data_IF_223450118613
#
_entry.id   IF_223450118613
#
_cell.length_a   1.000
_cell.length_b   1.000
_cell.length_c   1.000
_cell.angle_alpha   90.00
_cell.angle_beta   90.00
_cell.angle_gamma   90.00
#
_symmetry.space_group_name_H-M   'P 1'
#
loop_
_entity.id
_entity.type
_entity.pdbx_description
1 polymer ?
#
# COMPACT_ATOMS: atom_id res chain seq x y z
N UNK A 1 28.32 14.07 29.50
CA UNK A 1 26.89 13.56 28.58
C UNK A 1 27.21 13.96 27.31
N UNK A 2 27.26 13.12 26.50
CA UNK A 2 26.96 13.89 24.86
C UNK A 2 25.46 13.95 24.46
N UNK A 3 25.55 15.47 24.05
CA UNK A 3 24.49 15.67 23.69
C UNK A 3 23.81 14.99 22.58
N UNK A 4 22.63 14.32 22.56
CA UNK A 4 22.31 13.36 21.43
C UNK A 4 22.08 14.26 20.69
N UNK A 5 22.38 14.21 19.41
CA UNK A 5 21.72 15.42 17.56
C UNK A 5 20.28 14.54 17.78
N UNK A 6 19.58 15.74 17.45
CA UNK A 6 18.23 15.16 17.15
C UNK A 6 18.14 14.67 15.94
N UNK A 7 17.18 13.81 15.91
CA UNK A 7 16.53 12.84 15.00
C UNK A 7 16.22 13.75 14.14
N UNK A 8 16.81 12.74 12.96
CA UNK A 8 17.16 14.07 11.09
C UNK A 8 16.07 12.79 10.66
N UNK A 9 14.87 13.42 10.38
CA UNK A 9 14.38 12.44 9.51
C UNK A 9 14.65 12.35 7.48
N UNK A 10 14.84 11.24 7.76
CA UNK A 10 14.98 11.06 6.05
C UNK A 10 14.26 9.78 5.48
N UNK A 11 12.99 9.66 5.91
CA UNK A 11 11.95 8.87 5.03
C UNK A 11 10.55 9.28 5.60
N UNK A 12 9.61 9.28 4.82
CA UNK A 12 8.10 8.72 5.54
C UNK A 12 7.48 7.71 4.78
N UNK A 13 6.79 6.93 5.50
CA UNK A 13 6.24 5.89 5.26
C UNK A 13 4.59 5.61 5.48
N UNK A 14 3.94 5.96 5.11
CA UNK A 14 2.46 6.01 5.32
C UNK A 14 2.00 4.70 5.00
N UNK A 15 1.00 4.36 6.00
CA UNK A 15 0.11 2.89 6.08
C UNK A 15 -1.44 3.22 5.94
N UNK A 16 -2.42 3.43 5.21
CA UNK A 16 -3.39 4.49 4.79
C UNK A 16 -4.62 3.78 5.90
N UNK A 17 -4.91 3.86 6.61
CA UNK A 17 -6.43 3.50 7.37
C UNK A 17 -7.43 3.51 6.86
N UNK A 18 -7.94 2.28 6.81
CA UNK A 18 -9.64 1.95 5.91
C UNK A 18 -9.98 2.38 4.98
N UNK A 19 -9.44 2.12 3.58
CA UNK A 19 -9.61 2.72 2.22
C UNK A 19 -10.52 1.83 1.83
N UNK A 20 -11.62 0.71 2.78
CA UNK A 20 -12.34 0.15 2.35
C UNK A 20 -13.88 0.21 2.27
N UNK A 21 -13.63 1.46 3.30
CA UNK A 21 -15.33 2.54 3.14
C UNK A 21 -15.23 3.60 2.23
N UNK A 22 -16.37 3.59 1.54
CA UNK A 22 -16.60 4.23 0.39
C UNK A 22 -15.71 5.97 0.68
N UNK A 23 -14.49 6.21 0.23
CA UNK A 23 -14.04 6.85 0.47
C UNK A 23 -14.89 8.68 -0.65
N UNK A 24 -14.95 9.51 0.01
CA UNK A 24 -15.48 10.73 -0.64
C UNK A 24 -14.91 10.81 -1.76
N UNK A 25 -15.46 11.26 -3.08
CA UNK A 25 -14.39 11.42 -4.04
C UNK A 25 -13.85 12.68 -3.52
N UNK A 26 -12.55 12.63 -3.41
CA UNK A 26 -11.16 13.93 -3.25
C UNK A 26 -10.90 14.50 -4.59
N UNK A 27 -10.81 15.33 -5.07
CA UNK A 27 -10.60 16.06 -6.11
C UNK A 27 -8.99 15.55 -6.12
N UNK A 28 -8.07 15.08 -5.68
CA UNK A 28 -7.06 14.71 -5.47
C UNK A 28 -6.69 12.98 -5.91
N UNK A 29 -7.87 12.48 -5.63
CA UNK A 29 -8.14 10.81 -5.81
C UNK A 29 -8.11 9.80 -4.51
N UNK A 30 -7.99 8.65 -4.81
CA UNK A 30 -8.21 7.58 -3.64
C UNK A 30 -7.33 8.03 -2.65
N UNK A 31 -6.20 7.41 -2.93
CA UNK A 31 -4.79 7.44 -2.23
C UNK A 31 -4.27 8.62 -1.43
N UNK A 32 -4.69 9.90 -2.21
CA UNK A 32 -4.89 11.29 -1.75
C UNK A 32 -5.42 11.37 -0.43
N UNK A 33 -7.00 10.99 -0.82
CA UNK A 33 -7.75 11.26 0.55
C UNK A 33 -7.50 10.14 1.33
N UNK A 34 -6.86 8.79 1.33
CA UNK A 34 -6.60 8.03 2.08
C UNK A 34 -5.28 8.45 3.01
N UNK A 35 -4.29 8.98 2.70
CA UNK A 35 -3.20 9.29 3.12
C UNK A 35 -3.94 10.44 4.53
N UNK A 36 -4.56 11.68 3.85
CA UNK A 36 -5.05 12.62 4.45
C UNK A 36 -6.34 12.35 6.02
N UNK A 37 -6.81 10.98 5.72
CA UNK A 37 -7.83 10.51 6.41
C UNK A 37 -6.40 9.50 7.80
N UNK A 38 -5.37 9.12 6.81
CA UNK A 38 -4.51 8.65 7.97
C UNK A 38 -3.55 9.69 8.95
N UNK A 39 -3.49 10.56 8.37
CA UNK A 39 -2.86 11.93 8.64
C UNK A 39 -3.77 12.00 10.17
N UNK A 40 -4.56 12.50 9.71
CA UNK A 40 -6.01 12.81 11.19
C UNK A 40 -5.83 11.63 12.23
N UNK A 41 -6.37 10.50 11.49
CA UNK A 41 -5.96 9.07 12.83
C UNK A 41 -4.71 8.98 13.70
N UNK A 42 -3.37 9.38 13.06
CA UNK A 42 -2.57 9.32 12.96
C UNK A 42 -1.78 10.54 14.28
N UNK A 43 -2.71 11.45 14.19
CA UNK A 43 -1.79 13.17 14.74
C UNK A 43 -3.06 13.91 14.97
N UNK A 44 -4.16 13.45 14.96
CA UNK A 44 -4.84 14.25 16.20
C UNK A 44 -5.13 14.23 17.36
N UNK A 45 -5.14 12.76 17.58
CA UNK A 45 -5.67 12.30 19.19
C UNK A 45 -6.76 12.30 19.39
N UNK A 46 -7.51 12.05 18.66
CA UNK A 46 -8.92 11.79 18.88
C UNK A 46 -8.77 10.54 19.75
N UNK A 47 -10.50 10.50 20.73
CA UNK A 47 -9.97 9.76 21.94
C UNK A 47 -10.47 8.33 21.59
N UNK A 48 -11.37 8.50 20.02
CA UNK A 48 -11.87 7.24 19.53
C UNK A 48 -11.17 6.02 19.08
N UNK A 49 -10.08 7.02 18.57
CA UNK A 49 -8.58 6.32 17.98
C UNK A 49 -7.95 5.61 18.54
N UNK A 50 -7.48 6.37 20.11
CA UNK A 50 -6.17 5.63 20.38
C UNK A 50 -7.12 4.78 22.24
N UNK A 51 -8.35 5.27 22.67
CA UNK A 51 -8.78 4.57 23.49
C UNK A 51 -9.21 3.06 23.19
N UNK A 52 -8.22 2.20 23.98
CA UNK A 52 -8.64 0.80 24.05
C UNK A 52 -10.70 0.98 24.54
N UNK A 53 -11.64 0.86 24.06
CA UNK A 53 -12.88 0.46 24.51
C UNK A 53 -12.45 -0.86 25.29
N UNK A 54 -13.45 -0.78 26.71
CA UNK A 54 -13.41 -1.81 27.44
C UNK A 54 -14.47 -3.25 26.69
N UNK A 55 -13.65 -4.37 26.24
CA UNK A 55 -14.07 -5.19 25.17
C UNK A 55 -15.10 -5.90 24.99
N UNK A 56 -16.19 -4.69 24.51
CA UNK A 56 -17.37 -5.57 24.21
C UNK A 56 -17.16 -6.51 23.31
N UNK A 57 -16.27 -7.88 23.36
CA UNK A 57 -16.73 -8.74 22.51
C UNK A 57 -18.22 -9.21 22.00
N UNK A 58 -18.58 -8.59 21.24
CA UNK A 58 -19.56 -8.85 20.35
C UNK A 58 -20.15 -10.17 19.80
N UNK A 59 -20.75 -11.00 20.60
CA UNK A 59 -20.94 -12.59 20.46
C UNK A 59 -21.34 -12.54 19.13
N UNK A 60 -20.46 -13.26 18.21
CA UNK A 60 -21.23 -13.99 16.44
C UNK A 60 -22.04 -14.69 16.69
N UNK A 61 -23.43 -14.17 16.90
CA UNK A 61 -24.94 -14.84 16.82
C UNK A 61 -25.73 -14.48 17.11
N UNK A 62 -26.99 -14.48 16.43
CA UNK A 62 -28.23 -13.50 16.03
C UNK A 62 -28.73 -13.60 17.83
N UNK A 63 -28.40 -12.43 18.08
CA UNK A 63 -28.59 -12.02 19.62
C UNK A 63 -30.27 -11.07 20.10
N UNK A 64 -31.31 -11.69 20.24
CA UNK A 64 -32.21 -10.82 20.80
C UNK A 64 -32.06 -10.33 22.39
N UNK A 65 -30.72 -10.48 22.84
CA UNK A 65 -30.63 -9.98 23.91
C UNK A 65 -30.02 -8.85 24.20
N UNK A 66 -29.54 -8.20 23.37
CA UNK A 66 -28.44 -7.18 23.46
C UNK A 66 -29.39 -5.55 24.16
N UNK A 67 -30.75 -5.53 24.27
CA UNK A 67 -31.06 -4.22 24.86
C UNK A 67 -31.15 -4.45 26.66
N UNK A 68 -30.56 -4.94 27.26
CA UNK A 68 -30.37 -4.96 28.61
C UNK A 68 -28.86 -4.90 29.29
N UNK A 69 -28.11 -4.71 29.04
CA UNK A 69 -27.24 -4.63 29.00
C UNK A 69 -26.37 -2.76 29.15
N UNK A 70 -26.85 -2.28 28.19
CA UNK A 70 -26.63 -0.53 27.87
C UNK A 70 -27.12 0.36 29.26
N UNK A 71 -28.02 -0.32 30.31
CA UNK A 71 -28.52 0.56 31.23
C UNK A 71 -27.84 1.08 32.52
N UNK A 72 -26.44 -0.13 32.42
CA UNK A 72 -26.08 -0.29 34.06
C UNK A 72 -24.47 0.40 34.19
N UNK A 73 -24.13 1.13 33.14
CA UNK A 73 -22.55 1.33 33.49
C UNK A 73 -22.66 3.31 33.77
N UNK A 74 -23.18 3.35 35.19
CA UNK A 74 -23.14 4.64 35.75
C UNK A 74 -21.71 5.17 36.32
N UNK A 75 -20.85 6.25 35.97
CA UNK A 75 -20.14 7.01 36.68
C UNK A 75 -18.59 6.76 37.30
N UNK A 76 -18.51 5.50 36.52
CA UNK A 76 -16.77 5.28 37.59
C UNK A 76 -15.82 5.90 36.35
N UNK A 77 -15.42 6.56 36.48
CA UNK A 77 -14.43 7.32 35.28
C UNK A 77 -13.13 5.97 34.86
N UNK A 78 -13.63 5.19 34.01
CA UNK A 78 -12.62 3.97 33.76
C UNK A 78 -11.36 4.96 32.71
N UNK A 79 -10.40 4.16 33.69
CA UNK A 79 -9.05 4.79 33.48
C UNK A 79 -8.60 4.88 31.85
N UNK A 80 -8.68 5.34 31.40
CA UNK A 80 -8.69 4.92 29.40
C UNK A 80 -7.14 4.51 29.27
N UNK A 81 -7.13 3.37 28.64
CA UNK A 81 -5.53 2.85 28.09
C UNK A 81 -5.53 3.11 26.56
N UNK A 82 -4.33 3.00 26.47
CA UNK A 82 -4.08 3.80 24.88
C UNK A 82 -3.90 2.40 24.08
N UNK A 83 -4.50 2.40 22.95
CA UNK A 83 -4.24 1.14 21.87
C UNK A 83 -2.58 0.84 21.71
N UNK A 84 -2.02 -0.58 21.35
CA UNK A 84 -1.06 -0.62 21.57
C UNK A 84 -0.47 0.56 19.68
N UNK A 85 0.84 1.06 20.00
CA UNK A 85 1.03 1.67 18.99
C UNK A 85 0.88 3.31 18.85
N UNK A 86 -0.18 3.91 20.34
CA UNK A 86 -0.53 5.26 20.56
C UNK A 86 1.11 5.54 21.53
N UNK A 87 1.27 6.48 21.64
CA UNK A 87 2.22 7.26 22.10
C UNK A 87 2.30 8.87 22.45
N UNK A 88 2.39 9.22 23.56
CA UNK A 88 2.03 10.48 23.78
C UNK A 88 2.98 11.18 22.97
N UNK A 89 2.82 12.69 22.79
CA UNK A 89 3.56 13.26 21.94
C UNK A 89 4.97 13.97 22.52
N UNK A 90 5.82 13.89 21.80
CA UNK A 90 7.37 14.19 21.74
C UNK A 90 7.56 15.40 22.56
N UNK A 91 6.89 16.49 22.26
CA UNK A 91 6.93 17.27 23.19
C UNK A 91 5.36 18.35 23.84
N UNK A 92 5.35 18.47 25.00
CA UNK A 92 3.77 19.06 24.59
C UNK A 92 3.82 19.71 23.73
N UNK A 93 2.62 20.33 23.11
CA UNK A 93 1.88 20.63 22.31
C UNK A 93 1.53 21.76 23.26
N UNK A 94 1.58 23.09 22.69
CA UNK A 94 0.99 24.17 23.30
C UNK A 94 -0.92 24.21 23.35
N UNK A 95 -1.22 22.69 22.92
CA UNK A 95 -2.07 22.15 22.84
C UNK A 95 -2.42 21.32 24.01
N UNK A 96 -2.89 21.37 25.32
CA UNK A 96 -2.81 20.28 26.19
C UNK A 96 -3.81 19.72 26.20
N UNK A 97 -4.63 19.03 24.84
CA UNK A 97 -5.69 18.48 24.33
C UNK A 97 -5.33 16.75 23.80
N UNK A 98 -3.86 16.98 23.19
CA UNK A 98 -3.34 15.68 22.53
C UNK A 98 -2.92 14.66 23.29
N UNK A 99 -3.61 14.21 23.78
CA UNK A 99 -3.07 12.90 24.71
C UNK A 99 -2.15 11.87 24.20
N UNK A 100 -2.36 11.32 22.92
CA UNK A 100 -1.73 10.25 22.12
C UNK A 100 -1.76 10.33 20.79
N UNK A 101 -0.69 10.31 19.82
CA UNK A 101 -0.47 9.68 18.58
C UNK A 101 0.24 8.80 18.25
N UNK A 102 -0.01 8.57 16.97
CA UNK A 102 0.29 7.01 16.35
C UNK A 102 1.10 7.28 15.51
N UNK A 103 2.63 6.79 15.58
CA UNK A 103 3.60 6.79 14.98
C UNK A 103 4.85 5.72 15.48
N UNK A 104 5.63 5.29 14.19
CA UNK A 104 7.46 4.43 14.86
C UNK A 104 8.39 5.13 14.46
N UNK A 105 9.44 5.75 14.76
CA UNK A 105 10.57 6.40 14.20
C UNK A 105 11.44 5.26 14.46
N UNK A 106 12.08 4.77 13.54
CA UNK A 106 13.53 4.04 13.33
C UNK A 106 14.90 4.68 13.13
N UNK A 107 15.83 4.27 13.97
CA UNK A 107 17.10 4.15 13.91
C UNK A 107 17.46 4.59 11.94
N UNK A 108 17.08 4.41 11.22
CA UNK A 108 17.59 4.40 10.00
C UNK A 108 16.81 6.08 9.50
N UNK A 109 15.81 6.64 10.41
CA UNK A 109 15.85 7.87 10.29
C UNK A 109 14.08 7.56 9.35
N UNK A 110 13.46 6.17 9.21
CA UNK A 110 12.43 6.76 8.74
C UNK A 110 11.34 6.74 10.00
N UNK A 111 10.51 7.61 9.45
CA UNK A 111 9.21 7.75 10.19
C UNK A 111 7.80 7.13 9.77
N UNK A 112 7.18 6.06 10.29
CA UNK A 112 6.17 5.89 9.78
C UNK A 112 4.49 6.08 10.93
N UNK A 113 3.37 6.15 9.64
CA UNK A 113 2.67 6.93 10.27
C UNK A 113 1.32 5.80 9.53
N UNK A 114 0.24 5.64 10.56
CA UNK A 114 0.35 5.12 12.07
C UNK A 114 1.24 4.32 12.20
N UNK A 115 1.64 4.09 13.50
CA UNK A 115 2.60 3.19 14.18
C UNK A 115 1.79 1.91 13.22
N UNK A 116 3.15 0.89 12.95
CA UNK A 116 2.26 -0.48 12.42
C UNK A 116 1.49 -1.39 13.49
N UNK A 117 1.78 -1.63 14.78
CA UNK A 117 1.11 -2.22 15.16
C UNK A 117 -0.64 -1.69 15.81
N UNK A 118 -0.66 -0.72 15.44
CA UNK A 118 -2.04 -0.02 15.79
C UNK A 118 -2.99 -0.08 14.20
N UNK A 119 -2.33 -0.82 13.23
CA UNK A 119 -2.42 -1.34 11.77
C UNK A 119 -3.29 -2.66 12.04
N UNK A 120 -2.54 -3.84 12.96
CA UNK A 120 -2.50 -5.16 13.16
C UNK A 120 -3.69 -5.26 13.71
N UNK A 121 -3.68 -3.84 15.05
CA UNK A 121 -4.52 -4.43 15.95
C UNK A 121 -6.11 -4.53 15.42
N UNK A 122 -6.37 -3.61 14.78
CA UNK A 122 -7.90 -3.24 14.35
C UNK A 122 -8.15 -3.82 13.29
N UNK A 123 -7.20 -4.46 12.43
CA UNK A 123 -7.60 -5.54 10.91
C UNK A 123 -7.69 -6.89 11.26
N UNK A 124 -8.33 -7.35 12.75
CA UNK A 124 -8.87 -8.71 12.17
C UNK A 124 -10.23 -8.57 11.74
N UNK A 125 -10.31 -8.52 10.56
CA UNK A 125 -10.98 -8.37 9.29
C UNK A 125 -12.69 -9.77 9.77
N UNK A 126 -13.50 -9.26 10.43
CA UNK A 126 -14.55 -9.93 11.16
C UNK A 126 -13.85 -10.84 12.44
N UNK A 127 -14.39 -10.82 13.16
CA UNK A 127 -14.25 -11.32 14.68
C UNK A 127 -14.37 -13.25 14.03
N UNK A 128 -15.35 -12.86 13.10
CA UNK A 128 -15.11 -14.74 12.07
C UNK A 128 -14.03 -15.18 11.44
N UNK A 129 -13.11 -13.97 10.83
CA UNK A 129 -12.23 -14.11 10.25
C UNK A 129 -10.24 -14.46 10.87
N UNK A 130 -10.68 -13.90 12.56
CA UNK A 130 -9.45 -14.23 13.62
C UNK A 130 -9.30 -15.60 13.64
N UNK A 131 -8.34 -15.96 12.96
CA UNK A 131 -8.08 -17.65 12.45
C UNK A 131 -8.27 -18.27 11.64
N UNK A 132 -8.79 -17.12 10.35
CA UNK A 132 -8.92 -17.43 9.03
C UNK A 132 -7.16 -18.18 8.51
N UNK A 133 -7.56 -19.47 8.19
CA UNK A 133 -6.24 -19.83 7.67
C UNK A 133 -5.98 -18.97 6.44
N UNK A 134 -4.33 -18.84 6.19
CA UNK A 134 -3.78 -18.11 4.95
C UNK A 134 -4.32 -18.74 3.73
N UNK A 135 -4.65 -20.33 3.51
CA UNK A 135 -5.56 -20.53 2.25
C UNK A 135 -6.80 -20.34 2.11
N UNK A 136 -7.12 -19.19 3.15
CA UNK A 136 -8.45 -18.77 2.61
C UNK A 136 -8.43 -17.16 2.25
N UNK A 137 -7.84 -16.57 2.08
CA UNK A 137 -7.15 -15.76 1.75
C UNK A 137 -6.27 -15.22 0.29
N UNK A 138 -7.25 -14.61 -0.49
CA UNK A 138 -6.84 -14.11 -1.61
C UNK A 138 -6.16 -12.62 -1.69
N UNK A 139 -4.74 -12.33 -1.42
CA UNK A 139 -3.96 -11.24 -1.63
C UNK A 139 -3.49 -10.71 -2.50
N UNK A 140 -3.69 -9.60 -3.21
CA UNK A 140 -3.19 -9.06 -4.89
C UNK A 140 -3.05 -7.58 -3.72
N UNK A 141 -1.28 -7.41 -4.08
CA UNK A 141 -0.83 -6.16 -4.06
C UNK A 141 -0.60 -5.72 -5.88
N UNK A 142 -0.97 -4.21 -5.80
CA UNK A 142 -0.17 -3.75 -6.61
C UNK A 142 0.65 -2.64 -6.87
N UNK A 143 1.98 -3.17 -6.94
CA UNK A 143 3.24 -1.79 -6.77
C UNK A 143 2.91 -0.87 -7.68
N UNK A 144 3.48 0.55 -7.37
CA UNK A 144 3.53 1.85 -8.30
C UNK A 144 5.00 1.99 -7.98
N UNK A 145 5.45 1.97 -9.19
CA UNK A 145 7.13 2.81 -9.06
C UNK A 145 6.70 4.45 -9.51
N UNK A 146 6.99 5.64 -8.37
CA UNK A 146 6.71 6.85 -8.52
C UNK A 146 7.76 7.64 -8.47
N UNK A 147 9.14 6.89 -8.50
CA UNK A 147 10.21 7.53 -8.46
C UNK A 147 11.60 6.32 -8.47
N UNK A 148 12.18 6.90 -9.83
CA UNK A 148 13.26 5.74 -10.23
C UNK A 148 14.85 6.90 -9.65
N UNK A 149 15.20 6.12 -8.53
CA UNK A 149 16.82 7.05 -8.19
C UNK A 149 17.82 6.36 -9.23
N UNK A 150 18.87 6.74 -9.68
CA UNK A 150 19.69 6.58 -10.33
C UNK A 150 20.37 4.87 -9.95
N UNK A 151 20.18 4.63 -9.04
CA UNK A 151 20.58 3.48 -8.60
C UNK A 151 19.40 1.83 -9.00
N UNK A 152 18.11 2.57 -9.32
CA UNK A 152 17.38 1.88 -9.44
C UNK A 152 17.24 1.82 -11.26
N UNK A 153 18.10 2.18 -12.01
CA UNK A 153 18.13 2.26 -13.35
C UNK A 153 19.16 0.97 -13.69
N UNK A 154 20.17 0.48 -12.99
CA UNK A 154 21.23 -0.59 -12.55
C UNK A 154 20.50 -1.59 -12.50
N UNK A 155 20.28 -1.93 -11.06
CA UNK A 155 19.66 -3.05 -10.61
C UNK A 155 17.99 -3.15 -10.44
N UNK A 156 17.41 -2.40 -11.70
CA UNK A 156 15.78 -2.89 -11.55
C UNK A 156 15.26 -1.98 -10.70
N UNK A 157 13.71 -2.34 -9.90
CA UNK A 157 13.06 -1.83 -9.17
C UNK A 157 12.79 -3.06 -7.77
N UNK A 158 13.21 -3.87 -8.03
CA UNK A 158 13.38 -5.33 -6.95
C UNK A 158 13.44 -4.73 -5.29
N UNK A 159 14.66 -4.48 -5.56
CA UNK A 159 14.70 -3.58 -4.32
C UNK A 159 13.76 -3.20 -3.33
N UNK A 160 12.72 -2.09 -4.20
CA UNK A 160 11.97 -1.21 -3.91
C UNK A 160 10.78 -2.31 -3.64
N UNK A 161 10.51 -3.41 -4.53
CA UNK A 161 9.07 -4.12 -4.03
C UNK A 161 9.57 -4.57 -3.21
N UNK A 162 11.03 -5.50 -2.87
CA UNK A 162 10.95 -6.00 -1.37
C UNK A 162 10.91 -5.09 -0.48
N UNK A 163 10.92 -3.99 -0.21
CA UNK A 163 11.12 -2.96 0.82
C UNK A 163 9.49 -2.79 0.49
N UNK A 164 8.53 -2.76 -0.01
CA UNK A 164 6.85 -2.85 -0.29
C UNK A 164 6.77 -3.69 0.53
N UNK A 165 7.30 -5.03 -0.18
CA UNK A 165 6.17 -6.07 0.31
C UNK A 165 6.64 -6.33 1.72
N UNK A 166 7.91 -6.17 2.89
CA UNK A 166 8.58 -6.04 3.95
C UNK A 166 7.70 -4.99 4.67
N UNK A 167 7.14 -3.83 3.90
CA UNK A 167 6.17 -2.97 4.42
C UNK A 167 4.74 -3.60 5.02
N UNK A 168 4.38 -4.21 3.82
CA UNK A 168 3.25 -5.34 3.65
C UNK A 168 2.78 -6.01 5.07
N UNK A 169 3.71 -6.76 4.84
CA UNK A 169 4.26 -8.09 6.23
C UNK A 169 4.22 -7.19 7.74
N UNK A 170 4.94 -6.07 7.63
CA UNK A 170 5.20 -5.33 8.70
C UNK A 170 3.66 -5.20 9.25
N UNK A 171 2.43 -4.61 8.52
CA UNK A 171 1.50 -4.04 8.88
C UNK A 171 0.74 -5.21 8.94
N UNK A 172 0.60 -5.81 8.25
CA UNK A 172 -0.92 -6.86 7.97
C UNK A 172 -0.35 -8.85 8.48
N UNK A 173 0.87 -8.84 8.70
CA UNK A 173 1.82 -9.86 8.78
C UNK A 173 1.60 -11.01 7.54
N UNK A 174 1.53 -10.70 6.36
CA UNK A 174 1.20 -11.24 4.94
C UNK A 174 2.30 -11.49 4.84
N UNK A 175 3.12 -12.62 5.21
CA UNK A 175 4.42 -13.10 4.67
C UNK A 175 4.88 -13.16 2.79
N UNK A 176 3.55 -13.75 2.09
CA UNK A 176 3.47 -13.98 0.91
C UNK A 176 2.15 -13.09 0.13
N UNK A 177 2.32 -13.11 -1.29
CA UNK A 177 0.97 -12.35 -1.60
C UNK A 177 0.89 -13.68 -2.59
N UNK A 178 -0.54 -13.31 -3.02
CA UNK A 178 -1.03 -14.74 -4.08
C UNK A 178 -0.75 -13.80 -5.94
N UNK A 179 -0.91 -12.57 -6.00
CA UNK A 179 -0.62 -11.72 -7.10
C UNK A 179 -0.11 -10.87 -6.79
N UNK A 180 1.21 -10.22 -7.13
CA UNK A 180 1.79 -8.78 -7.28
C UNK A 180 2.00 -8.06 -8.89
N UNK A 181 1.32 -7.32 -8.68
CA UNK A 181 0.78 -6.27 -10.22
C UNK A 181 2.10 -5.92 -10.07
N UNK A 182 3.17 -5.42 -10.93
CA UNK A 182 3.73 -4.29 -11.38
C UNK A 182 3.01 -3.17 -12.33
N UNK A 183 3.05 -1.99 -11.45
CA UNK A 183 2.76 -0.64 -12.59
C UNK A 183 3.66 0.36 -12.30
N UNK A 184 4.80 0.99 -13.78
CA UNK A 184 5.32 2.07 -13.54
C UNK A 184 4.78 3.06 -14.33
N UNK A 185 4.19 3.73 -13.66
CA UNK A 185 3.37 4.80 -14.19
C UNK A 185 4.01 6.25 -15.06
N UNK A 186 5.55 6.09 -14.67
CA UNK A 186 6.69 7.35 -15.65
C UNK A 186 7.50 7.21 -16.77
N UNK A 187 7.07 5.26 -17.13
CA UNK A 187 7.53 5.33 -17.69
C UNK A 187 6.66 4.49 -19.14
N UNK A 188 7.37 4.89 -20.52
CA UNK A 188 6.27 4.87 -21.31
C UNK A 188 5.94 3.53 -22.43
N UNK A 189 5.78 2.29 -21.12
CA UNK A 189 5.57 1.53 -21.95
C UNK A 189 4.38 0.94 -22.61
N UNK A 190 3.39 2.34 -22.59
CA UNK A 190 1.63 2.01 -23.55
C UNK A 190 2.26 2.71 -24.57
N UNK A 191 3.10 3.28 -25.23
CA UNK A 191 3.29 3.98 -26.14
C UNK A 191 3.44 2.53 -27.37
N UNK A 192 3.34 3.02 -28.67
CA UNK A 192 3.05 2.09 -29.46
C UNK A 192 4.32 1.85 -30.22
N UNK A 193 5.58 2.13 -29.83
CA UNK A 193 7.00 2.13 -29.94
C UNK A 193 8.02 1.62 -28.52
N UNK A 194 8.96 0.83 -28.85
CA UNK A 194 9.79 1.25 -27.32
C UNK A 194 10.26 1.75 -27.11
N UNK A 195 10.49 2.30 -26.05
CA UNK A 195 11.12 3.49 -25.55
C UNK A 195 12.65 3.16 -24.77
N UNK A 196 12.45 2.17 -24.94
CA UNK A 196 14.12 1.78 -23.66
C UNK A 196 13.86 1.30 -22.27
N UNK A 197 12.66 2.09 -21.84
CA UNK A 197 12.13 1.59 -20.55
C UNK A 197 11.58 0.24 -20.15
N UNK A 198 11.56 -0.30 -21.06
CA UNK A 198 11.07 -2.32 -21.13
C UNK A 198 12.51 -2.77 -20.33
N UNK A 199 13.76 -2.53 -20.01
CA UNK A 199 14.98 -2.65 -19.72
C UNK A 199 14.42 -2.76 -18.40
N UNK A 200 14.13 -1.72 -17.90
CA UNK A 200 13.99 -1.73 -16.20
C UNK A 200 13.01 -2.30 -15.65
N UNK A 201 11.72 -2.65 -16.54
CA UNK A 201 11.14 -3.92 -16.52
C UNK A 201 11.49 -4.94 -16.44
N UNK A 202 12.10 -5.63 -17.17
CA UNK A 202 12.66 -7.23 -17.71
C UNK A 202 13.47 -7.00 -16.82
N UNK A 203 14.79 -6.24 -16.41
CA UNK A 203 15.20 -7.00 -14.83
C UNK A 203 14.75 -7.15 -13.66
N UNK A 204 13.89 -6.01 -13.18
CA UNK A 204 13.05 -6.22 -12.03
C UNK A 204 11.89 -7.13 -12.03
N UNK A 205 11.37 -7.67 -13.41
CA UNK A 205 10.54 -8.96 -13.38
C UNK A 205 11.58 -10.00 -13.17
N UNK A 206 12.93 -10.00 -13.73
CA UNK A 206 14.07 -11.21 -13.53
C UNK A 206 13.93 -11.30 -12.16
N UNK A 207 14.91 -10.25 -11.39
CA UNK A 207 14.63 -10.55 -10.15
C UNK A 207 13.80 -10.79 -8.95
N UNK A 208 12.72 -10.62 -9.29
CA UNK A 208 11.04 -10.86 -8.67
C UNK A 208 11.34 -12.46 -8.84
N UNK A 209 11.08 -12.78 -10.48
CA UNK A 209 10.59 -13.66 -10.67
C UNK A 209 10.78 -15.15 -9.71
N UNK A 210 12.10 -15.52 -9.05
CA UNK A 210 12.44 -16.44 -8.16
C UNK A 210 11.75 -15.95 -7.02
N UNK A 211 11.36 -15.00 -6.23
CA UNK A 211 10.84 -14.79 -5.06
C UNK A 211 9.64 -15.55 -4.24
N UNK A 212 9.87 -16.40 -3.19
CA UNK A 212 9.32 -17.07 -2.69
C UNK A 212 7.82 -16.45 -1.87
N UNK A 213 7.85 -14.73 -2.14
CA UNK A 213 6.81 -14.28 -1.31
C UNK A 213 5.96 -13.62 -2.11
N UNK A 214 6.35 -13.94 -3.79
CA UNK A 214 5.27 -13.89 -4.88
C UNK A 214 4.58 -15.53 -5.14
N UNK A 215 3.25 -15.67 -5.26
CA UNK A 215 3.05 -16.26 -5.78
C UNK A 215 2.58 -16.54 -7.50
N UNK A 216 2.22 -15.31 -7.88
CA UNK A 216 1.73 -15.17 -9.63
C UNK A 216 2.32 -13.51 -9.58
N UNK A 217 3.22 -13.20 -10.75
CA UNK A 217 3.14 -11.76 -10.92
C UNK A 217 2.22 -11.65 -12.10
N UNK A 218 2.04 -10.18 -12.50
CA UNK A 218 1.15 -9.53 -13.02
C UNK A 218 2.08 -7.95 -13.61
N UNK A 219 1.41 -7.64 -14.60
CA UNK A 219 2.36 -6.50 -15.30
C UNK A 219 1.01 -5.42 -16.05
N UNK A 220 0.77 -3.88 -15.46
CA UNK A 220 -0.09 -3.30 -15.93
C UNK A 220 0.44 -2.24 -16.71
N UNK A 221 -0.55 -1.69 -17.72
CA UNK A 221 -0.44 -0.52 -18.74
C UNK A 221 0.60 -0.66 -19.39
N UNK A 222 1.01 -1.66 -20.09
CA UNK A 222 1.96 -1.95 -20.73
C UNK A 222 1.07 -2.59 -22.18
N UNK A 223 1.80 -1.81 -23.54
CA UNK A 223 1.12 -2.06 -24.67
C UNK A 223 1.99 -3.43 -25.46
N UNK A 224 0.95 -4.10 -26.10
CA UNK A 224 1.87 -5.65 -26.75
C UNK A 224 3.25 -5.19 -26.97
N UNK A 225 3.31 -4.18 -27.98
CA UNK A 225 4.79 -4.12 -28.13
C UNK A 225 5.90 -4.13 -27.36
N UNK A 226 5.62 -3.65 -26.33
CA UNK A 226 6.16 -3.39 -24.82
C UNK A 226 6.24 -4.78 -24.69
N UNK A 227 5.14 -5.46 -24.12
CA UNK A 227 4.94 -6.83 -23.61
C UNK A 227 5.73 -7.96 -24.10
N UNK A 228 6.35 -7.75 -25.92
CA UNK A 228 7.02 -8.45 -26.30
C UNK A 228 8.26 -8.60 -26.39
N UNK A 229 8.73 -6.88 -26.21
CA UNK A 229 10.58 -6.57 -25.90
C UNK A 229 10.60 -7.45 -24.04
N UNK A 230 9.52 -7.15 -23.55
CA UNK A 230 10.02 -7.63 -21.87
C UNK A 230 10.00 -8.64 -21.90
N UNK A 231 9.51 -9.18 -22.67
CA UNK A 231 9.01 -11.44 -22.32
C UNK A 231 9.87 -11.68 -23.74
N UNK A 232 10.42 -11.33 -24.39
CA UNK A 232 11.09 -11.63 -25.72
C UNK A 232 11.90 -13.33 -25.82
N UNK A 233 12.03 -13.90 -24.36
CA UNK A 233 13.50 -14.53 -24.22
C UNK A 233 12.43 -15.64 -23.35
N UNK A 234 11.30 -15.00 -23.30
CA UNK A 234 10.05 -16.47 -22.49
C UNK A 234 9.10 -16.86 -22.97
N UNK A 235 9.72 -18.45 -23.37
CA UNK A 235 8.59 -19.32 -24.33
C UNK A 235 7.14 -19.65 -23.95
N UNK A 236 6.32 -19.45 -24.85
CA UNK A 236 5.25 -19.61 -24.52
C UNK A 236 4.70 -20.89 -23.84
N UNK A 237 4.10 -20.46 -22.69
CA UNK A 237 4.12 -21.29 -21.54
C UNK A 237 3.02 -22.76 -22.18
N UNK A 238 3.23 -24.07 -22.62
CA UNK A 238 3.09 -25.20 -22.62
C UNK A 238 1.46 -25.83 -21.33
N UNK A 239 1.30 -24.96 -20.92
CA UNK A 239 0.33 -25.34 -19.91
C UNK A 239 0.94 -25.13 -18.22
N UNK A 240 -0.20 -24.75 -17.46
CA UNK A 240 0.15 -24.46 -15.73
C UNK A 240 1.74 -23.66 -15.11
N UNK A 241 2.27 -23.56 -15.79
CA UNK A 241 4.02 -23.31 -15.36
C UNK A 241 4.03 -21.73 -14.54
N UNK A 242 2.74 -21.20 -14.27
CA UNK A 242 2.32 -19.54 -13.47
C UNK A 242 2.84 -19.58 -12.26
N UNK A 243 2.36 -20.59 -11.07
CA UNK A 243 2.53 -20.37 -9.88
C UNK A 243 4.22 -21.38 -9.49
N UNK A 244 5.11 -21.56 -9.94
CA UNK A 244 6.07 -22.30 -9.88
C UNK A 244 7.40 -21.59 -9.45
N UNK A 245 8.41 -21.11 -8.74
CA UNK A 245 9.01 -20.01 -8.30
C UNK A 245 10.51 -21.42 -9.74
N UNK A 246 10.69 -20.11 -10.73
CA UNK A 246 10.98 -20.00 -11.49
C UNK A 246 12.26 -18.89 -12.08
N UNK A 247 13.19 -18.81 -12.52
CA UNK A 247 14.25 -18.44 -12.77
C UNK A 247 13.45 -16.90 -13.61
N UNK A 248 12.69 -17.34 -14.24
CA UNK A 248 11.77 -16.41 -15.24
C UNK A 248 10.59 -16.97 -15.14
N UNK A 249 9.53 -16.28 -14.54
CA UNK A 249 7.92 -16.51 -14.96
C UNK A 249 7.45 -15.80 -15.94
N UNK A 250 6.13 -16.38 -16.71
CA UNK A 250 4.99 -15.64 -17.39
C UNK A 250 4.56 -15.25 -17.06
N UNK A 251 4.30 -13.99 -17.08
CA UNK A 251 3.03 -12.90 -16.28
C UNK A 251 1.78 -13.89 -16.57
N UNK A 252 1.23 -13.85 -15.22
CA UNK A 252 0.09 -14.62 -14.74
C UNK A 252 -1.43 -13.76 -15.10
N UNK A 253 -0.67 -12.16 -15.00
CA UNK A 253 -1.90 -11.08 -15.20
C UNK A 253 -1.52 -10.06 -16.11
N UNK A 254 -2.30 -9.36 -17.10
CA UNK A 254 -1.89 -8.33 -17.84
C UNK A 254 -3.21 -7.38 -17.34
N UNK A 255 -2.56 -6.52 -16.76
CA UNK A 255 -4.23 -4.75 -16.75
C UNK A 255 -3.90 -3.67 -17.68
N UNK A 256 -5.16 -3.48 -18.21
CA UNK A 256 -4.63 -2.21 -19.10
C UNK A 256 -5.93 -1.46 -18.59
N UNK A 257 -5.30 -0.26 -18.29
CA UNK A 257 -6.23 0.95 -18.20
C UNK A 257 -7.10 1.25 -18.99
N UNK A 258 -8.18 1.17 -18.77
CA UNK A 258 -9.67 1.46 -19.77
C UNK A 258 -10.03 3.06 -19.99
N UNK A 259 -9.64 3.90 -19.00
CA UNK A 259 -9.50 5.13 -18.98
C UNK A 259 -8.38 5.54 -19.65
N UNK A 260 -7.39 5.31 -19.95
CA UNK A 260 -6.15 5.49 -21.19
C UNK A 260 -6.45 5.78 -22.44
N UNK A 261 -7.89 4.52 -22.64
CA UNK A 261 -7.88 4.29 -24.22
C UNK A 261 -8.68 5.29 -24.42
N UNK A 262 -7.87 5.90 -25.77
CA UNK A 262 -8.55 6.76 -26.79
C UNK A 262 -9.06 6.16 -27.75
N UNK A 263 -9.03 5.15 -27.74
CA UNK A 263 -10.18 4.00 -28.35
C UNK A 263 -10.24 2.62 -27.87
N UNK A 264 -11.42 2.82 -27.11
CA UNK A 264 -11.34 1.12 -26.26
C UNK A 264 -11.62 -0.17 -27.40
N UNK A 265 -12.52 0.12 -28.29
CA UNK A 265 -12.38 -0.94 -29.53
C UNK A 265 -11.62 -1.53 -30.41
N UNK A 266 -10.93 -1.20 -30.66
CA UNK A 266 -9.31 -1.33 -31.41
C UNK A 266 -8.03 -2.44 -30.93
N UNK A 267 -8.08 -1.80 -29.66
CA UNK A 267 -6.73 -2.53 -29.12
C UNK A 267 -6.34 -4.27 -28.54
N UNK A 268 -7.46 -4.51 -28.43
CA UNK A 268 -7.95 -5.84 -27.67
C UNK A 268 -7.29 -7.14 -28.33
N UNK A 269 -7.94 -7.19 -29.48
CA UNK A 269 -7.66 -8.45 -30.21
C UNK A 269 -6.50 -8.90 -30.39
N UNK A 270 -5.84 -8.69 -30.60
CA UNK A 270 -4.03 -9.17 -31.07
C UNK A 270 -3.47 -9.15 -29.48
N UNK A 271 -3.45 -8.43 -28.30
CA UNK A 271 -3.47 -8.51 -26.90
C UNK A 271 -4.09 -9.30 -26.43
N UNK A 272 -4.92 -9.42 -26.34
CA UNK A 272 -6.14 -10.34 -25.94
C UNK A 272 -5.67 -12.14 -26.55
N UNK A 273 -5.25 -12.11 -27.79
CA UNK A 273 -4.80 -13.76 -28.59
C UNK A 273 -3.25 -13.68 -28.26
N UNK A 274 -2.52 -12.35 -27.61
CA UNK A 274 -0.83 -12.69 -27.01
C UNK A 274 -1.45 -13.17 -25.62
N UNK A 275 -2.26 -12.95 -24.73
CA UNK A 275 -2.82 -13.32 -23.29
C UNK A 275 -2.93 -14.79 -23.55
N UNK A 276 -3.71 -15.00 -24.56
CA UNK A 276 -4.21 -16.19 -24.30
C UNK A 276 -3.56 -17.48 -24.82
N UNK A 277 -2.55 -17.10 -25.83
CA UNK A 277 -1.43 -17.65 -26.12
C UNK A 277 -0.55 -18.24 -25.20
N UNK A 278 -0.55 -17.10 -24.39
CA UNK A 278 0.49 -17.31 -22.74
C UNK A 278 0.07 -17.92 -22.19
N UNK A 279 -1.20 -18.65 -21.57
CA UNK A 279 -1.94 -18.45 -20.63
C UNK A 279 -2.14 -17.56 -19.47
N UNK A 280 -1.84 -16.29 -20.05
CA UNK A 280 -2.04 -15.20 -19.21
C UNK A 280 -3.66 -14.68 -19.15
N UNK A 281 -3.44 -14.31 -17.98
CA UNK A 281 -5.06 -13.69 -17.77
C UNK A 281 -4.80 -12.16 -18.36
N UNK A 282 -5.67 -11.55 -19.13
CA UNK A 282 -6.16 -9.74 -19.33
C UNK A 282 -7.54 -9.37 -18.29
N UNK A 283 -6.94 -8.30 -17.59
CA UNK A 283 -7.51 -7.63 -16.65
C UNK A 283 -8.03 -6.39 -17.09
N UNK A 284 -8.73 -6.09 -16.09
CA UNK A 284 -9.01 -4.39 -16.48
C UNK A 284 -8.50 -3.59 -14.97
N UNK A 285 -7.15 -2.57 -14.96
CA UNK A 285 -7.95 -1.84 -14.19
C UNK A 285 -8.10 -0.62 -14.06
N UNK A 286 -8.34 0.49 -12.91
CA UNK A 286 -8.82 1.98 -13.11
C UNK A 286 -8.34 2.22 -11.70
N UNK A 287 -7.08 2.51 -11.07
CA UNK A 287 -5.99 3.48 -10.96
C UNK A 287 -5.96 4.99 -11.17
N UNK A 288 -6.26 5.09 -12.47
CA UNK A 288 -6.32 6.45 -12.80
C UNK A 288 -5.15 7.12 -13.43
N UNK A 289 -4.72 8.40 -14.33
CA UNK A 289 -4.11 8.49 -14.64
C UNK A 289 -2.66 8.68 -13.72
N UNK A 290 -2.90 9.58 -12.93
CA UNK A 290 -2.37 10.06 -11.66
C UNK A 290 -2.62 9.17 -10.28
N UNK A 291 -1.98 8.11 -9.59
CA UNK A 291 -2.41 7.89 -8.39
C UNK A 291 -2.24 8.46 -7.39
N UNK A 292 -0.89 9.79 -7.45
CA UNK A 292 -0.19 10.61 -6.71
C UNK A 292 -0.26 11.68 -6.90
N UNK A 293 -0.84 12.98 -7.51
CA UNK A 293 -0.47 14.17 -8.18
C UNK A 293 0.22 14.67 -7.47
N UNK A 294 0.92 15.69 -7.53
CA UNK A 294 2.12 16.31 -7.54
C UNK A 294 2.33 17.19 -6.29
N UNK A 295 0.85 17.67 -5.85
CA UNK A 295 0.28 18.61 -5.34
C UNK A 295 -0.27 18.12 -4.18
N UNK A 296 -0.49 16.90 -3.75
CA UNK A 296 -1.05 15.95 -2.83
C UNK A 296 -0.14 15.85 -1.70
N UNK A 297 1.04 16.05 -1.89
CA UNK A 297 2.32 15.88 -0.49
C UNK A 297 2.22 16.96 0.16
N UNK A 298 2.78 18.07 -0.71
CA UNK A 298 2.88 19.62 -0.57
C UNK A 298 2.00 20.41 0.68
N UNK A 299 0.73 19.79 0.04
CA UNK A 299 -0.46 20.20 0.68
C UNK A 299 -0.82 19.73 1.63
N UNK A 300 -0.83 18.31 1.92
CA UNK A 300 -1.29 17.80 3.00
C UNK A 300 0.18 17.88 4.09
N UNK A 301 1.36 18.04 4.10
CA UNK A 301 2.45 18.45 4.54
C UNK A 301 2.06 19.86 4.97
N UNK A 302 1.80 21.04 4.22
CA UNK A 302 1.62 21.80 5.26
C UNK A 302 0.42 22.29 5.87
N UNK A 303 -0.51 21.23 5.89
CA UNK A 303 -2.01 21.20 7.10
C UNK A 303 -1.05 20.52 7.94
N UNK A 304 -0.53 19.52 7.90
CA UNK A 304 0.23 19.11 9.28
C UNK A 304 1.89 18.95 9.80
N UNK A 305 1.97 20.18 9.63
CA UNK A 305 3.37 20.49 9.57
C UNK A 305 4.19 20.49 11.38
N UNK A 306 3.20 21.15 11.69
CA UNK A 306 3.58 21.35 13.01
C UNK A 306 2.76 20.39 13.92
N UNK A 307 1.94 19.24 13.20
CA UNK A 307 1.73 18.23 14.17
C UNK A 307 2.60 16.87 13.98
N UNK A 308 3.54 16.68 13.22
CA UNK A 308 4.67 16.33 12.81
C UNK A 308 5.42 15.84 14.20
N UNK A 309 5.62 14.47 14.82
CA UNK A 309 6.49 13.79 15.62
C UNK A 309 7.97 14.61 15.72
N UNK A 310 8.27 14.35 14.37
CA UNK A 310 9.90 14.81 13.91
C UNK A 310 9.74 15.65 12.41
N UNK A 311 9.77 16.99 12.82
CA UNK A 311 10.04 17.69 11.95
C UNK A 311 11.25 17.86 10.88
N UNK A 312 10.53 17.98 9.11
CA UNK A 312 11.06 18.19 8.38
C UNK A 312 12.18 18.89 8.56
N UNK A 313 12.99 18.56 7.40
CA UNK A 313 14.31 20.00 7.66
C UNK A 313 13.89 20.92 6.73
N UNK A 314 14.17 21.91 6.99
CA UNK A 314 13.90 23.26 6.21
C UNK A 314 14.28 23.15 5.12
N UNK A 315 13.67 23.92 3.92
CA UNK A 315 13.81 23.30 2.42
C UNK A 315 13.98 21.93 2.13
N UNK A 316 13.46 21.27 2.98
CA UNK A 316 13.40 19.91 2.13
C UNK A 316 11.70 19.35 1.85
N UNK A 317 11.65 18.16 0.90
CA UNK A 317 10.06 18.30 0.35
C UNK A 317 10.25 16.56 0.43
N UNK A 318 8.93 16.22 0.46
CA UNK A 318 8.91 14.71 0.19
C UNK A 318 9.04 14.54 -1.30
N UNK A 319 9.49 12.97 -1.36
CA UNK A 319 10.00 12.64 -3.15
C UNK A 319 9.20 11.49 -2.84
N UNK A 320 8.34 10.82 -4.10
CA UNK A 320 7.18 9.63 -3.34
C UNK A 320 8.20 8.75 -4.09
N UNK A 321 8.82 7.09 -3.68
CA UNK A 321 9.59 6.22 -4.46
C UNK A 321 8.05 5.43 -5.18
N UNK A 322 8.16 4.87 -3.94
CA UNK A 322 6.85 3.80 -4.67
C UNK A 322 5.43 3.81 -3.68
N UNK A 323 4.47 3.40 -4.52
CA UNK A 323 2.92 3.02 -3.56
C UNK A 323 2.93 1.72 -3.73
N UNK A 324 2.23 1.03 -3.05
CA UNK A 324 1.45 -0.17 -3.17
C UNK A 324 0.20 -0.23 -2.56
N UNK A 325 -0.83 -0.29 -3.25
CA UNK A 325 -1.95 -0.92 -3.14
C UNK A 325 -2.32 -2.29 -2.86
N UNK A 326 -2.79 -2.42 -1.59
CA UNK A 326 -3.55 -4.07 -1.42
C UNK A 326 -4.98 -4.02 -1.27
N UNK A 327 -5.30 -5.65 -1.40
CA UNK A 327 -6.21 -6.19 -1.52
C UNK A 327 -6.50 -7.42 -0.84
N UNK A 328 -7.25 -7.44 0.63
CA UNK A 328 -7.04 -9.04 0.77
C UNK A 328 -8.72 -9.57 1.13
N UNK A 329 -8.91 -10.82 0.48
CA UNK A 329 -9.90 -10.95 -0.28
C UNK A 329 -10.55 -12.66 0.84
N UNK A 330 -11.39 -12.82 1.13
CA UNK A 330 -11.64 -14.01 2.17
C UNK A 330 -12.28 -14.85 0.78
N UNK A 331 -11.99 -16.32 0.21
CA UNK A 331 -12.13 -16.74 -0.65
C UNK A 331 -13.58 -17.11 -0.99
N UNK A 332 -13.49 -17.98 -0.13
CA UNK A 332 -15.11 -18.34 0.46
C UNK A 332 -16.00 -17.71 0.65
N UNK A 333 -16.22 -16.90 0.84
CA UNK A 333 -16.98 -15.93 1.42
C UNK A 333 -17.51 -14.62 -0.06
N UNK A 334 -16.23 -14.38 -0.89
CA UNK A 334 -16.00 -13.59 -1.94
C UNK A 334 -16.41 -11.78 -0.85
N UNK A 335 -15.79 -11.94 -0.04
CA UNK A 335 -15.87 -11.06 0.91
C UNK A 335 -14.33 -10.00 0.88
N UNK A 336 -14.53 -8.62 0.74
CA UNK A 336 -13.35 -7.82 1.20
C UNK A 336 -13.00 -7.70 2.45
N UNK A 337 -11.91 -8.61 2.91
CA UNK A 337 -11.71 -7.98 3.97
C UNK A 337 -10.83 -6.79 4.49
N UNK A 338 -10.08 -6.30 3.58
CA UNK A 338 -9.45 -5.16 3.80
C UNK A 338 -8.62 -4.34 2.10
N UNK A 339 -8.88 -3.25 2.16
CA UNK A 339 -7.91 -2.43 1.12
C UNK A 339 -7.79 -1.39 1.38
N UNK A 340 -6.08 -1.08 1.20
CA UNK A 340 -5.52 -0.24 1.76
C UNK A 340 -4.25 -0.16 0.90
N UNK A 341 -3.46 0.91 1.01
CA UNK A 341 -2.37 1.86 0.61
C UNK A 341 -1.12 2.29 1.82
N UNK A 342 0.21 1.40 0.91
CA UNK A 342 1.39 2.09 1.59
C UNK A 342 2.18 2.47 0.81
N UNK A 343 2.58 3.67 1.06
CA UNK A 343 3.45 5.10 0.60
C UNK A 343 4.68 5.33 0.84
N UNK A 344 5.81 5.50 0.42
CA UNK A 344 7.25 5.21 0.85
C UNK A 344 7.64 6.96 0.06
N UNK A 345 7.89 8.12 0.94
CA UNK A 345 8.45 8.78 0.59
C UNK A 345 10.12 9.14 1.18
N UNK A 346 10.96 9.83 0.23
CA UNK A 346 12.14 10.22 0.68
C UNK A 346 12.13 11.58 0.86
N UNK A 347 12.30 11.97 2.47
CA UNK A 347 13.10 13.25 2.03
C UNK A 347 14.22 13.68 1.16
N UNK A 348 13.88 14.78 0.36
CA UNK A 348 15.00 15.31 -0.49
C UNK A 348 15.55 16.87 0.32
N UNK A 349 16.42 17.01 0.98
CA UNK A 349 16.76 18.53 0.79
C UNK A 349 17.14 19.32 -0.47
N UNK A 350 17.06 20.42 -1.02
CA UNK A 350 16.97 21.21 -2.17
C UNK A 350 19.06 21.65 -1.71
N UNK A 351 19.72 21.80 -2.41
CA UNK A 351 21.51 21.72 -2.33
C UNK A 351 21.78 22.90 -2.52
#
# INVERSE_FOLDING_TARGET
>A
MSASQPPVLRSLLFHTHDASRPLKPSAFGALSHAIHETLHFALDGDVEDWAAAPSLQAPCGPNEEAEQQQARHSEEEEELTPRPGFAPPVAPADDDERAYISYHFSDDGTLALPHPDTIAADRSPDPCAAGADRSALDVTAKFFLLSASAGSQERGAAPLVEDALQALEASTGIEQVDTAILEFPLLRLGEPAPSGDEELVRRTWSALSPSPRIAALGVASASLPSLRVIFADVPAANGSAHTQASAYRTPSLVTIDVGKMRTPCSWDRELKQWCEERGTELGTGNDGDDVLPKETLPTLLAEFADRLPVPLPANARLVPRWCMKYTILIRDRGVLADQSWILRCDVETDA
#
